data_IF_862044468494
#
_entry.id   IF_862044468494
#
_cell.length_a   1.000
_cell.length_b   1.000
_cell.length_c   1.000
_cell.angle_alpha   90.00
_cell.angle_beta   90.00
_cell.angle_gamma   90.00
#
_symmetry.space_group_name_H-M   'P 1'
#
loop_
_entity.id
_entity.type
_entity.pdbx_description
1 polymer ?
2 polymer ?
3 polymer ?
4 non-polymer ?
5 non-polymer ?
6 water ?
#
# COMPACT_ATOMS: atom_id res chain seq x y z
N UNK A 1 14.60 4.09 13.93
CA UNK A 1 13.45 4.89 14.43
C UNK A 1 12.89 3.96 15.46
N UNK A 2 11.84 4.34 16.15
CA UNK A 2 11.33 3.52 17.24
C UNK A 2 9.89 3.83 17.58
N UNK A 3 9.01 3.63 16.62
CA UNK A 3 8.12 2.47 16.65
C UNK A 3 8.27 1.81 15.29
N UNK A 4 8.23 0.48 15.26
CA UNK A 4 8.52 -0.23 14.03
C UNK A 4 7.56 -1.40 13.87
N UNK A 5 7.41 -1.86 12.65
CA UNK A 5 6.48 -2.97 12.39
C UNK A 5 7.03 -3.89 11.32
N UNK A 6 6.59 -5.15 11.36
CA UNK A 6 6.74 -6.07 10.26
C UNK A 6 5.35 -6.55 9.86
N UNK A 7 5.01 -6.45 8.57
CA UNK A 7 3.70 -6.86 8.08
C UNK A 7 3.79 -7.63 6.79
N UNK A 8 2.91 -8.63 6.67
CA UNK A 8 2.77 -9.38 5.43
C UNK A 8 1.37 -9.23 4.91
N UNK A 9 1.24 -9.14 3.57
CA UNK A 9 -0.02 -8.95 2.89
C UNK A 9 -0.14 -10.03 1.82
N UNK A 10 -1.29 -10.68 1.75
CA UNK A 10 -1.49 -11.79 0.83
C UNK A 10 -2.84 -11.62 0.15
N UNK A 11 -2.88 -11.82 -1.18
CA UNK A 11 -4.12 -11.76 -1.94
C UNK A 11 -4.17 -13.02 -2.80
N UNK A 12 -5.30 -13.74 -2.75
CA UNK A 12 -5.57 -14.79 -3.77
C UNK A 12 -6.84 -14.50 -4.51
N UNK A 13 -6.80 -14.63 -5.83
CA UNK A 13 -7.95 -14.33 -6.68
C UNK A 13 -8.27 -15.54 -7.53
N UNK A 14 -9.48 -16.09 -7.39
CA UNK A 14 -9.80 -17.35 -8.09
C UNK A 14 -10.00 -17.12 -9.61
N UNK A 15 -9.74 -18.20 -10.36
CA UNK A 15 -9.76 -18.23 -11.82
C UNK A 15 -10.66 -19.41 -12.23
N UNK A 16 -11.97 -19.13 -12.29
CA UNK A 16 -13.01 -20.17 -12.32
C UNK A 16 -13.04 -21.02 -13.60
N UNK A 17 -12.61 -20.44 -14.70
CA UNK A 17 -12.57 -21.18 -15.97
C UNK A 17 -11.51 -22.28 -16.08
N UNK A 18 -10.35 -22.12 -15.45
CA UNK A 18 -9.29 -23.11 -15.54
C UNK A 18 -8.17 -22.79 -14.54
N UNK A 19 -7.73 -23.79 -13.80
CA UNK A 19 -6.51 -23.68 -13.01
C UNK A 19 -6.70 -23.04 -11.65
N UNK A 20 -5.56 -22.72 -11.05
CA UNK A 20 -5.50 -22.33 -9.66
C UNK A 20 -5.55 -20.79 -9.51
N UNK A 21 -5.83 -20.31 -8.29
CA UNK A 21 -5.93 -18.86 -8.11
C UNK A 21 -4.58 -18.14 -8.34
N UNK A 22 -4.64 -16.87 -8.69
CA UNK A 22 -3.47 -15.99 -8.63
C UNK A 22 -3.18 -15.65 -7.18
N UNK A 23 -1.93 -15.82 -6.75
CA UNK A 23 -1.55 -15.56 -5.38
C UNK A 23 -0.39 -14.57 -5.37
N UNK A 24 -0.52 -13.51 -4.59
CA UNK A 24 0.53 -12.49 -4.47
C UNK A 24 0.77 -12.30 -2.97
N UNK A 25 2.04 -12.36 -2.55
CA UNK A 25 2.45 -12.09 -1.19
C UNK A 25 3.51 -10.97 -1.19
N UNK A 26 3.38 -10.05 -0.23
CA UNK A 26 4.39 -9.02 -0.04
C UNK A 26 4.68 -8.80 1.44
N UNK A 27 5.97 -8.67 1.76
CA UNK A 27 6.41 -8.41 3.14
C UNK A 27 7.03 -7.04 3.28
N UNK A 28 6.73 -6.35 4.39
CA UNK A 28 7.25 -4.99 4.69
C UNK A 28 7.88 -4.96 6.05
N UNK A 29 8.93 -4.17 6.18
CA UNK A 29 9.37 -3.62 7.47
C UNK A 29 9.07 -2.12 7.39
N UNK A 30 8.25 -1.62 8.29
CA UNK A 30 7.72 -0.25 8.17
C UNK A 30 7.16 -0.04 6.77
N UNK A 31 7.62 0.98 6.03
CA UNK A 31 7.13 1.20 4.71
C UNK A 31 8.09 0.73 3.61
N UNK A 32 8.95 -0.25 3.91
CA UNK A 32 9.91 -0.81 2.97
C UNK A 32 9.51 -2.23 2.63
N UNK A 33 9.19 -2.47 1.37
CA UNK A 33 8.97 -3.84 0.89
C UNK A 33 10.29 -4.56 0.90
N UNK A 34 10.33 -5.78 1.42
CA UNK A 34 11.57 -6.54 1.41
C UNK A 34 11.54 -7.89 0.72
N UNK A 35 10.33 -8.47 0.58
CA UNK A 35 10.17 -9.75 -0.11
C UNK A 35 8.88 -9.75 -0.90
N UNK A 36 8.82 -10.61 -1.89
CA UNK A 36 7.60 -10.81 -2.62
C UNK A 36 7.53 -12.24 -3.12
N UNK A 37 6.31 -12.68 -3.38
CA UNK A 37 6.05 -13.91 -4.13
C UNK A 37 4.87 -13.66 -5.06
N UNK A 38 4.98 -14.08 -6.32
CA UNK A 38 3.89 -13.97 -7.26
C UNK A 38 3.73 -15.33 -7.96
N UNK A 39 2.59 -15.99 -7.81
CA UNK A 39 2.39 -17.29 -8.43
C UNK A 39 2.55 -17.28 -9.95
N UNK A 40 2.38 -16.12 -10.59
CA UNK A 40 2.48 -15.98 -12.07
C UNK A 40 3.96 -15.89 -12.51
N UNK A 41 4.87 -15.57 -11.59
CA UNK A 41 6.30 -15.35 -11.91
C UNK A 41 7.02 -16.68 -12.15
N UNK A 42 8.19 -16.64 -12.78
CA UNK A 42 8.86 -17.89 -13.13
C UNK A 42 9.61 -18.56 -12.00
N UNK A 43 10.15 -17.79 -11.05
CA UNK A 43 11.04 -18.36 -10.06
C UNK A 43 10.38 -19.41 -9.20
N UNK A 44 9.10 -19.15 -8.87
CA UNK A 44 8.38 -19.93 -7.86
C UNK A 44 9.13 -19.93 -6.54
N UNK A 45 9.74 -18.80 -6.20
CA UNK A 45 10.47 -18.66 -4.97
C UNK A 45 10.06 -17.36 -4.29
N UNK A 46 10.20 -17.29 -2.98
CA UNK A 46 10.22 -15.98 -2.32
C UNK A 46 11.44 -15.20 -2.79
N UNK A 47 11.22 -13.97 -3.23
CA UNK A 47 12.25 -13.13 -3.85
C UNK A 47 12.58 -11.91 -2.99
N UNK A 48 13.87 -11.50 -2.96
CA UNK A 48 14.26 -10.31 -2.20
C UNK A 48 13.84 -9.05 -2.91
N UNK A 49 13.54 -8.02 -2.13
CA UNK A 49 13.21 -6.71 -2.69
C UNK A 49 13.91 -5.58 -1.95
N UNK A 50 14.80 -5.90 -1.03
CA UNK A 50 15.67 -4.91 -0.38
C UNK A 50 17.08 -5.51 -0.27
N UNK A 51 18.10 -4.65 -0.37
CA UNK A 51 19.47 -5.17 -0.25
C UNK A 51 19.84 -5.87 1.04
N UNK A 52 19.25 -5.46 2.16
CA UNK A 52 19.61 -5.99 3.44
C UNK A 52 19.05 -7.40 3.68
N UNK A 53 18.07 -7.83 2.88
CA UNK A 53 17.54 -9.18 3.08
C UNK A 53 18.38 -10.17 2.28
N UNK A 54 19.06 -9.70 1.26
CA UNK A 54 19.96 -10.54 0.47
C UNK A 54 21.13 -11.16 1.28
N UNK A 55 21.43 -10.60 2.46
CA UNK A 55 22.35 -11.19 3.45
C UNK A 55 21.95 -12.63 3.79
N UNK A 56 20.65 -12.92 3.79
CA UNK A 56 20.16 -14.16 4.37
C UNK A 56 20.57 -15.33 3.48
N UNK A 57 20.86 -16.44 4.13
CA UNK A 57 21.41 -17.57 3.42
C UNK A 57 20.36 -18.52 2.90
N UNK A 58 20.81 -19.58 2.25
CA UNK A 58 19.89 -20.50 1.58
C UNK A 58 18.81 -21.09 2.49
N UNK A 59 19.11 -21.39 3.75
CA UNK A 59 18.15 -22.01 4.64
C UNK A 59 16.98 -21.03 4.81
N UNK A 60 17.30 -19.74 4.92
CA UNK A 60 16.23 -18.72 4.98
C UNK A 60 15.31 -18.74 3.77
N UNK A 61 15.89 -18.67 2.58
CA UNK A 61 15.13 -18.64 1.34
C UNK A 61 14.34 -19.92 1.12
N UNK A 62 14.92 -21.07 1.44
CA UNK A 62 14.19 -22.33 1.33
C UNK A 62 12.94 -22.31 2.23
N UNK A 63 13.16 -21.88 3.47
CA UNK A 63 12.11 -21.87 4.48
C UNK A 63 11.01 -20.91 4.08
N UNK A 64 11.37 -19.71 3.65
CA UNK A 64 10.32 -18.73 3.28
C UNK A 64 9.56 -19.16 2.02
N UNK A 65 10.23 -19.79 1.06
CA UNK A 65 9.55 -20.30 -0.10
C UNK A 65 8.56 -21.39 0.33
N UNK A 66 9.00 -22.34 1.16
CA UNK A 66 8.11 -23.43 1.60
C UNK A 66 6.85 -22.85 2.27
N UNK A 67 7.08 -21.93 3.19
CA UNK A 67 5.95 -21.31 3.94
C UNK A 67 5.04 -20.51 3.03
N UNK A 68 5.59 -19.73 2.08
CA UNK A 68 4.71 -18.91 1.27
C UNK A 68 3.83 -19.77 0.32
N UNK A 69 4.38 -20.91 -0.12
CA UNK A 69 3.59 -21.86 -0.90
C UNK A 69 2.52 -22.50 -0.02
N UNK A 70 2.81 -22.76 1.24
CA UNK A 70 1.80 -23.26 2.17
C UNK A 70 0.71 -22.23 2.39
N UNK A 71 1.07 -20.95 2.53
CA UNK A 71 0.07 -19.89 2.58
C UNK A 71 -0.85 -19.94 1.36
N UNK A 72 -0.24 -20.09 0.17
CA UNK A 72 -0.98 -20.13 -1.07
C UNK A 72 -1.99 -21.30 -1.11
N UNK A 73 -1.56 -22.44 -0.61
CA UNK A 73 -2.47 -23.57 -0.62
C UNK A 73 -3.61 -23.41 0.39
N UNK A 74 -3.34 -22.82 1.55
CA UNK A 74 -4.45 -22.54 2.46
C UNK A 74 -5.47 -21.60 1.81
N UNK A 75 -4.98 -20.55 1.14
CA UNK A 75 -5.88 -19.65 0.43
C UNK A 75 -6.70 -20.37 -0.65
N UNK A 76 -6.06 -21.29 -1.35
CA UNK A 76 -6.77 -22.06 -2.36
C UNK A 76 -7.92 -22.84 -1.70
N UNK A 77 -7.63 -23.57 -0.68
CA UNK A 77 -8.62 -24.39 0.03
C UNK A 77 -9.76 -23.47 0.55
N UNK A 78 -9.38 -22.34 1.14
CA UNK A 78 -10.36 -21.40 1.70
C UNK A 78 -11.31 -20.89 0.63
N UNK A 79 -10.79 -20.57 -0.56
CA UNK A 79 -11.65 -20.11 -1.63
C UNK A 79 -12.75 -21.14 -1.96
N UNK A 80 -12.38 -22.43 -1.96
CA UNK A 80 -13.37 -23.50 -2.15
C UNK A 80 -14.36 -23.60 -1.01
N UNK A 81 -13.86 -23.55 0.23
CA UNK A 81 -14.69 -23.70 1.41
C UNK A 81 -15.69 -22.55 1.48
N UNK A 82 -15.21 -21.34 1.20
CA UNK A 82 -16.07 -20.17 1.28
C UNK A 82 -17.12 -20.13 0.15
N UNK A 83 -16.74 -20.52 -1.06
CA UNK A 83 -17.71 -20.60 -2.13
C UNK A 83 -18.88 -21.52 -1.68
N UNK A 84 -18.55 -22.60 -1.02
CA UNK A 84 -19.56 -23.54 -0.50
C UNK A 84 -20.41 -22.93 0.62
N UNK A 85 -19.80 -22.24 1.58
CA UNK A 85 -20.54 -21.76 2.71
C UNK A 85 -21.53 -20.66 2.30
N UNK A 86 -21.15 -19.86 1.29
CA UNK A 86 -21.99 -18.77 0.80
C UNK A 86 -22.87 -19.24 -0.36
N UNK A 87 -22.81 -20.52 -0.70
CA UNK A 87 -23.67 -21.10 -1.74
C UNK A 87 -23.56 -20.34 -3.05
N UNK A 88 -22.32 -20.09 -3.45
CA UNK A 88 -22.00 -19.40 -4.68
C UNK A 88 -21.70 -20.38 -5.80
N UNK A 89 -21.89 -19.91 -7.02
CA UNK A 89 -21.63 -20.72 -8.20
C UNK A 89 -20.14 -20.75 -8.53
N UNK A 90 -19.79 -21.67 -9.41
CA UNK A 90 -18.41 -21.80 -9.92
C UNK A 90 -18.09 -20.73 -10.96
N UNK A 91 -19.04 -19.85 -11.27
CA UNK A 91 -18.88 -18.93 -12.38
C UNK A 91 -18.03 -17.69 -12.09
N UNK A 92 -18.11 -17.19 -10.86
CA UNK A 92 -17.57 -15.86 -10.55
C UNK A 92 -16.17 -16.00 -9.94
N UNK A 93 -15.37 -14.98 -10.09
CA UNK A 93 -14.09 -14.90 -9.39
C UNK A 93 -14.32 -14.37 -7.98
N UNK A 94 -13.57 -14.89 -7.01
CA UNK A 94 -13.65 -14.43 -5.61
C UNK A 94 -12.23 -14.20 -5.10
N UNK A 95 -12.14 -13.50 -3.99
CA UNK A 95 -10.85 -13.07 -3.46
C UNK A 95 -10.78 -13.39 -1.98
N UNK A 96 -9.60 -13.79 -1.50
CA UNK A 96 -9.28 -13.73 -0.11
C UNK A 96 -8.10 -12.81 0.09
N UNK A 97 -8.12 -12.07 1.20
CA UNK A 97 -7.02 -11.16 1.58
C UNK A 97 -6.67 -11.36 3.03
N UNK A 98 -5.39 -11.47 3.31
CA UNK A 98 -4.88 -11.69 4.66
C UNK A 98 -3.78 -10.69 4.97
N UNK A 99 -3.77 -10.16 6.16
CA UNK A 99 -2.68 -9.29 6.63
C UNK A 99 -2.36 -9.66 8.05
N UNK A 100 -1.08 -9.87 8.36
CA UNK A 100 -0.68 -10.06 9.74
C UNK A 100 0.66 -9.41 10.04
N UNK A 101 0.93 -9.19 11.32
CA UNK A 101 2.22 -8.67 11.70
C UNK A 101 2.28 -8.23 13.13
N UNK A 102 3.39 -7.59 13.45
CA UNK A 102 3.68 -7.19 14.81
C UNK A 102 4.31 -5.81 14.82
N UNK A 103 4.12 -5.11 15.92
CA UNK A 103 4.73 -3.77 16.17
C UNK A 103 5.60 -3.88 17.42
N UNK A 104 6.74 -3.20 17.40
CA UNK A 104 7.58 -2.99 18.61
C UNK A 104 7.71 -1.51 18.90
N UNK A 105 7.91 -1.16 20.17
CA UNK A 105 8.04 0.25 20.54
C UNK A 105 9.48 0.72 20.42
N UNK A 106 9.79 1.91 20.95
CA UNK A 106 11.16 2.44 20.89
C UNK A 106 12.15 1.53 21.62
N UNK A 107 11.71 0.93 22.72
CA UNK A 107 12.52 -0.05 23.44
C UNK A 107 12.67 -1.39 22.70
N UNK A 108 12.09 -1.49 21.51
CA UNK A 108 12.05 -2.74 20.71
C UNK A 108 11.36 -3.93 21.38
N UNK A 109 10.50 -3.65 22.35
CA UNK A 109 9.69 -4.72 22.93
C UNK A 109 8.35 -4.79 22.20
N UNK A 110 7.76 -5.96 22.26
CA UNK A 110 6.43 -6.19 21.71
C UNK A 110 5.44 -5.13 22.15
N UNK A 111 4.70 -4.57 21.22
CA UNK A 111 3.63 -3.63 21.50
C UNK A 111 2.29 -4.23 21.14
N UNK A 112 2.19 -4.79 19.94
CA UNK A 112 0.91 -5.41 19.53
C UNK A 112 1.09 -6.31 18.31
N UNK A 113 0.14 -7.22 18.15
CA UNK A 113 0.13 -8.10 16.99
C UNK A 113 -1.26 -8.17 16.43
N UNK A 114 -1.34 -8.65 15.19
CA UNK A 114 -2.59 -8.63 14.47
C UNK A 114 -2.60 -9.65 13.33
N UNK A 115 -3.81 -10.07 12.98
CA UNK A 115 -4.06 -11.01 11.88
C UNK A 115 -5.46 -10.86 11.41
N UNK A 116 -5.68 -10.33 10.23
CA UNK A 116 -7.00 -10.06 9.71
C UNK A 116 -7.19 -10.80 8.40
N UNK A 117 -8.41 -11.23 8.14
CA UNK A 117 -8.78 -11.99 6.94
C UNK A 117 -10.13 -11.56 6.40
N UNK A 118 -10.18 -11.38 5.07
CA UNK A 118 -11.37 -10.89 4.36
C UNK A 118 -11.69 -11.82 3.20
N UNK A 119 -12.99 -11.97 2.91
CA UNK A 119 -13.50 -12.62 1.71
C UNK A 119 -14.28 -11.67 0.88
N UNK A 120 -13.93 -11.55 -0.40
CA UNK A 120 -14.53 -10.57 -1.29
C UNK A 120 -14.55 -9.15 -0.71
N UNK A 121 -13.48 -8.80 0.02
CA UNK A 121 -13.26 -7.42 0.45
C UNK A 121 -14.03 -7.01 1.69
N UNK A 122 -14.62 -8.02 2.35
CA UNK A 122 -15.38 -7.81 3.57
C UNK A 122 -14.70 -8.60 4.69
N UNK A 123 -14.68 -8.02 5.87
CA UNK A 123 -14.20 -8.72 7.03
C UNK A 123 -14.84 -10.11 7.16
N UNK A 124 -13.99 -11.10 7.43
CA UNK A 124 -14.39 -12.50 7.67
C UNK A 124 -14.06 -12.86 9.09
N UNK A 125 -12.77 -12.94 9.43
CA UNK A 125 -12.35 -13.27 10.78
C UNK A 125 -11.05 -12.55 11.08
N UNK A 126 -10.92 -12.07 12.30
CA UNK A 126 -9.73 -11.37 12.74
C UNK A 126 -9.39 -11.75 14.19
N UNK A 127 -8.09 -11.74 14.52
CA UNK A 127 -7.65 -11.91 15.88
C UNK A 127 -7.97 -10.66 16.63
N UNK A 128 -8.52 -10.81 17.83
CA UNK A 128 -8.67 -9.68 18.72
C UNK A 128 -7.33 -9.14 19.26
N UNK A 129 -7.36 -7.94 19.83
CA UNK A 129 -6.15 -7.30 20.37
C UNK A 129 -5.42 -8.12 21.42
N UNK A 130 -6.17 -8.84 22.25
CA UNK A 130 -5.56 -9.71 23.25
C UNK A 130 -4.87 -10.98 22.72
N UNK A 131 -5.00 -11.23 21.42
CA UNK A 131 -4.37 -12.35 20.74
C UNK A 131 -4.89 -13.71 21.23
N UNK A 132 -6.06 -13.72 21.87
CA UNK A 132 -6.57 -14.95 22.46
C UNK A 132 -7.79 -15.51 21.79
N UNK A 133 -8.56 -14.65 21.15
CA UNK A 133 -9.79 -15.10 20.50
C UNK A 133 -10.00 -14.31 19.23
N UNK A 134 -11.07 -14.67 18.55
CA UNK A 134 -11.38 -14.23 17.20
C UNK A 134 -12.68 -13.41 17.12
N UNK A 135 -12.69 -12.46 16.21
CA UNK A 135 -13.88 -11.70 15.83
C UNK A 135 -14.39 -12.22 14.49
N UNK A 136 -15.54 -12.88 14.50
CA UNK A 136 -16.19 -13.46 13.30
C UNK A 136 -17.31 -12.51 12.84
N UNK A 137 -17.30 -12.12 11.57
CA UNK A 137 -18.23 -11.11 11.06
C UNK A 137 -19.64 -11.65 10.80
N UNK A 138 -19.75 -12.92 10.42
CA UNK A 138 -20.99 -13.54 10.01
C UNK A 138 -21.04 -15.01 10.43
N UNK A 139 -22.09 -15.72 10.10
CA UNK A 139 -22.23 -17.08 10.60
C UNK A 139 -21.31 -18.12 9.92
N UNK A 140 -20.80 -17.82 8.72
CA UNK A 140 -19.79 -18.71 8.12
C UNK A 140 -18.48 -18.57 8.92
N UNK A 141 -18.09 -17.33 9.19
CA UNK A 141 -16.95 -17.08 10.05
C UNK A 141 -17.09 -17.61 11.46
N UNK A 142 -18.32 -17.64 11.99
CA UNK A 142 -18.56 -18.23 13.29
C UNK A 142 -18.26 -19.73 13.31
N UNK A 143 -18.58 -20.44 12.23
CA UNK A 143 -18.23 -21.87 12.12
C UNK A 143 -16.71 -22.02 12.13
N UNK A 144 -16.02 -21.12 11.43
CA UNK A 144 -14.57 -21.10 11.43
C UNK A 144 -14.06 -20.84 12.83
N UNK A 145 -14.65 -19.88 13.52
CA UNK A 145 -14.18 -19.57 14.87
C UNK A 145 -14.28 -20.78 15.79
N UNK A 146 -15.39 -21.53 15.76
CA UNK A 146 -15.54 -22.69 16.62
C UNK A 146 -14.46 -23.72 16.25
N UNK A 147 -14.19 -23.90 14.96
CA UNK A 147 -13.17 -24.86 14.50
C UNK A 147 -11.79 -24.45 15.05
N UNK A 148 -11.46 -23.19 14.90
CA UNK A 148 -10.17 -22.67 15.35
C UNK A 148 -10.00 -22.66 16.88
N UNK A 149 -11.09 -22.44 17.60
CA UNK A 149 -11.09 -22.55 19.07
C UNK A 149 -10.75 -23.97 19.49
N UNK A 150 -11.39 -24.94 18.86
CA UNK A 150 -11.13 -26.33 19.21
C UNK A 150 -9.69 -26.74 18.90
N UNK A 151 -9.13 -26.20 17.80
CA UNK A 151 -7.79 -26.58 17.36
C UNK A 151 -6.70 -25.69 17.94
N UNK A 152 -7.05 -24.74 18.80
CA UNK A 152 -6.13 -23.84 19.47
C UNK A 152 -5.27 -23.11 18.49
N UNK A 153 -5.94 -22.63 17.40
CA UNK A 153 -5.21 -21.92 16.34
C UNK A 153 -4.62 -20.56 16.80
N UNK A 154 -5.36 -19.81 17.61
CA UNK A 154 -4.88 -18.52 18.13
C UNK A 154 -3.60 -18.65 18.96
N UNK A 155 -3.52 -19.72 19.74
CA UNK A 155 -2.40 -19.87 20.66
C UNK A 155 -1.09 -20.01 19.86
N UNK A 156 -1.14 -20.76 18.77
CA UNK A 156 -0.01 -20.95 17.87
C UNK A 156 0.38 -19.59 17.23
N UNK A 157 -0.64 -18.88 16.78
CA UNK A 157 -0.39 -17.66 16.05
C UNK A 157 0.18 -16.60 17.01
N UNK A 158 -0.41 -16.53 18.20
CA UNK A 158 0.11 -15.65 19.23
C UNK A 158 1.58 -15.89 19.59
N UNK A 159 1.96 -17.16 19.63
CA UNK A 159 3.34 -17.50 19.86
C UNK A 159 4.25 -16.86 18.82
N UNK A 160 3.86 -16.96 17.56
CA UNK A 160 4.63 -16.35 16.47
C UNK A 160 4.67 -14.83 16.64
N UNK A 161 3.52 -14.20 16.84
CA UNK A 161 3.45 -12.74 16.88
C UNK A 161 4.26 -12.12 18.00
N UNK A 162 4.32 -12.80 19.14
CA UNK A 162 5.09 -12.32 20.28
C UNK A 162 6.54 -12.84 20.29
N UNK A 163 6.83 -13.82 19.44
CA UNK A 163 8.11 -14.54 19.44
C UNK A 163 8.90 -14.24 18.18
N UNK A 164 8.82 -15.16 17.22
CA UNK A 164 9.52 -15.04 15.97
C UNK A 164 9.31 -13.69 15.30
N UNK A 165 8.07 -13.24 15.23
CA UNK A 165 7.79 -12.01 14.51
C UNK A 165 8.63 -10.85 15.03
N UNK A 166 8.65 -10.62 16.33
CA UNK A 166 9.36 -9.46 16.89
C UNK A 166 10.87 -9.73 16.91
N UNK A 167 11.26 -10.98 17.08
CA UNK A 167 12.70 -11.33 17.00
C UNK A 167 13.29 -11.05 15.62
N UNK A 168 12.58 -11.48 14.57
CA UNK A 168 13.08 -11.27 13.22
C UNK A 168 12.92 -9.81 12.77
N UNK A 169 11.89 -9.15 13.26
CA UNK A 169 11.82 -7.70 13.01
C UNK A 169 13.08 -6.99 13.55
N UNK A 170 13.46 -7.30 14.77
CA UNK A 170 14.66 -6.67 15.35
C UNK A 170 15.90 -7.01 14.50
N UNK A 171 16.01 -8.27 14.08
CA UNK A 171 17.10 -8.70 13.19
C UNK A 171 17.17 -7.88 11.91
N UNK A 172 16.03 -7.68 11.26
CA UNK A 172 16.02 -6.95 10.02
C UNK A 172 16.33 -5.48 10.24
N UNK A 173 15.80 -4.90 11.31
CA UNK A 173 16.08 -3.49 11.63
C UNK A 173 17.60 -3.28 11.84
N UNK A 174 18.26 -4.23 12.49
CA UNK A 174 19.73 -4.16 12.68
C UNK A 174 20.47 -4.33 11.37
N UNK A 175 20.11 -5.35 10.59
CA UNK A 175 20.77 -5.60 9.32
C UNK A 175 20.60 -4.49 8.29
N UNK A 176 19.39 -3.92 8.24
CA UNK A 176 19.12 -2.80 7.37
C UNK A 176 19.18 -1.43 8.02
N UNK A 177 19.95 -1.27 9.08
CA UNK A 177 19.84 -0.07 9.91
C UNK A 177 20.12 1.18 9.10
N UNK A 178 21.02 1.08 8.12
CA UNK A 178 21.48 2.26 7.42
C UNK A 178 20.32 2.93 6.65
N UNK A 179 19.32 2.15 6.25
CA UNK A 179 18.12 2.72 5.63
C UNK A 179 16.89 2.62 6.54
N UNK A 180 16.65 1.45 7.14
CA UNK A 180 15.44 1.27 7.94
C UNK A 180 15.34 2.14 9.18
N UNK A 181 16.49 2.48 9.77
CA UNK A 181 16.49 3.31 10.96
C UNK A 181 16.89 4.73 10.64
N UNK A 182 16.88 5.08 9.35
CA UNK A 182 17.12 6.45 8.90
C UNK A 182 15.80 7.10 8.54
N UNK A 183 15.55 8.30 9.04
CA UNK A 183 14.39 9.09 8.59
C UNK A 183 14.81 10.07 7.52
N UNK A 184 13.97 10.21 6.50
CA UNK A 184 14.24 11.14 5.41
C UNK A 184 13.19 12.22 5.51
N UNK A 185 13.60 13.37 6.06
CA UNK A 185 12.66 14.48 6.23
C UNK A 185 12.12 14.97 4.88
N UNK A 186 10.86 15.43 4.88
CA UNK A 186 10.33 15.91 3.63
C UNK A 186 11.03 17.15 3.14
N UNK A 187 11.26 17.19 1.83
CA UNK A 187 11.69 18.41 1.16
C UNK A 187 10.42 19.17 0.83
N UNK A 188 10.26 20.40 1.32
CA UNK A 188 8.99 21.08 1.20
C UNK A 188 9.13 22.34 0.35
N UNK A 189 8.05 22.68 -0.33
CA UNK A 189 7.95 23.98 -1.01
C UNK A 189 6.50 24.28 -1.29
N UNK A 190 6.21 25.53 -1.65
CA UNK A 190 4.84 25.94 -1.98
C UNK A 190 4.81 26.41 -3.43
N UNK A 191 3.75 26.05 -4.11
CA UNK A 191 3.45 26.65 -5.39
C UNK A 191 2.15 27.45 -5.32
N UNK A 192 1.95 28.25 -6.37
CA UNK A 192 0.89 29.26 -6.45
C UNK A 192 0.37 29.34 -7.89
N UNK A 193 -0.90 29.01 -8.07
CA UNK A 193 -1.48 28.96 -9.40
C UNK A 193 -2.80 29.66 -9.42
N UNK A 194 -2.86 30.74 -10.21
CA UNK A 194 -4.11 31.45 -10.40
C UNK A 194 -5.23 30.54 -10.91
N UNK A 195 -6.41 30.68 -10.32
CA UNK A 195 -7.62 30.00 -10.78
C UNK A 195 -8.49 30.93 -11.62
N UNK A 196 -8.39 32.22 -11.30
CA UNK A 196 -8.96 33.33 -12.06
C UNK A 196 -8.11 34.56 -11.80
N UNK A 197 -8.63 35.71 -12.15
CA UNK A 197 -7.99 36.95 -11.84
C UNK A 197 -8.09 37.33 -10.35
N UNK A 198 -8.95 36.65 -9.58
CA UNK A 198 -9.20 37.04 -8.19
C UNK A 198 -9.15 35.91 -7.20
N UNK A 199 -8.84 34.70 -7.64
CA UNK A 199 -8.47 33.65 -6.68
C UNK A 199 -7.35 32.74 -7.18
N UNK A 200 -6.64 32.13 -6.24
CA UNK A 200 -5.46 31.33 -6.57
C UNK A 200 -5.38 30.09 -5.66
N UNK A 201 -4.80 29.01 -6.18
CA UNK A 201 -4.49 27.84 -5.39
C UNK A 201 -3.09 27.91 -4.84
N UNK A 202 -2.95 27.79 -3.53
CA UNK A 202 -1.67 27.53 -2.90
C UNK A 202 -1.55 26.05 -2.64
N UNK A 203 -0.42 25.47 -3.06
CA UNK A 203 -0.20 24.05 -2.88
C UNK A 203 1.09 23.85 -2.11
N UNK A 204 0.95 23.16 -0.98
CA UNK A 204 2.05 22.83 -0.10
C UNK A 204 2.50 21.42 -0.42
N UNK A 205 3.77 21.29 -0.78
CA UNK A 205 4.36 20.04 -1.24
C UNK A 205 5.31 19.44 -0.20
N UNK A 206 5.23 18.10 -0.04
CA UNK A 206 6.22 17.37 0.73
C UNK A 206 6.73 16.18 -0.15
N UNK A 207 8.03 16.22 -0.40
CA UNK A 207 8.67 15.27 -1.34
C UNK A 207 9.78 14.45 -0.69
N UNK A 208 9.99 13.27 -1.23
CA UNK A 208 11.14 12.46 -0.94
C UNK A 208 11.24 12.05 0.54
N UNK A 209 10.11 11.78 1.20
CA UNK A 209 10.15 11.51 2.64
C UNK A 209 9.98 10.01 2.95
N UNK A 210 10.47 9.66 4.13
CA UNK A 210 10.36 8.30 4.69
C UNK A 210 10.47 8.40 6.19
N UNK A 211 9.59 7.75 6.95
CA UNK A 211 8.52 6.87 6.48
C UNK A 211 7.32 7.63 5.93
N UNK A 212 6.28 6.90 5.55
CA UNK A 212 5.16 7.49 4.82
C UNK A 212 4.25 8.37 5.65
N UNK A 213 4.19 8.16 6.96
CA UNK A 213 3.31 8.95 7.82
C UNK A 213 3.71 10.42 7.81
N UNK A 214 2.74 11.29 7.55
CA UNK A 214 2.96 12.74 7.49
C UNK A 214 1.65 13.44 7.74
N UNK A 215 1.75 14.66 8.26
CA UNK A 215 0.59 15.52 8.37
C UNK A 215 0.89 16.88 7.74
N UNK A 216 0.02 17.26 6.80
CA UNK A 216 0.01 18.60 6.21
C UNK A 216 -1.27 19.32 6.63
N UNK A 217 -1.11 20.53 7.17
CA UNK A 217 -2.24 21.29 7.68
C UNK A 217 -2.17 22.72 7.18
N UNK A 218 -3.28 23.23 6.64
CA UNK A 218 -3.37 24.65 6.29
C UNK A 218 -3.99 25.42 7.44
N UNK A 219 -3.49 26.63 7.65
CA UNK A 219 -3.99 27.56 8.67
C UNK A 219 -4.26 28.89 8.00
N UNK A 220 -5.27 29.61 8.50
CA UNK A 220 -5.49 31.00 8.14
C UNK A 220 -5.50 31.82 9.43
N UNK A 221 -4.65 32.83 9.50
CA UNK A 221 -4.40 33.54 10.78
C UNK A 221 -4.06 32.62 11.92
N UNK A 222 -3.39 31.52 11.61
CA UNK A 222 -2.87 30.60 12.63
C UNK A 222 -3.86 29.54 13.11
N UNK A 223 -5.09 29.57 12.60
CA UNK A 223 -6.08 28.58 12.93
C UNK A 223 -6.33 27.64 11.78
N UNK A 224 -6.52 26.37 12.09
CA UNK A 224 -6.73 25.32 11.07
C UNK A 224 -7.88 25.71 10.14
N UNK A 225 -7.67 25.51 8.86
CA UNK A 225 -8.71 25.66 7.84
C UNK A 225 -8.84 24.37 7.04
N UNK A 226 -10.05 23.85 6.91
CA UNK A 226 -10.33 22.70 6.04
C UNK A 226 -11.24 23.05 4.87
N UNK A 227 -12.06 24.09 5.01
CA UNK A 227 -12.84 24.53 3.84
C UNK A 227 -11.95 25.03 2.71
N UNK A 228 -12.39 24.74 1.48
CA UNK A 228 -11.67 25.11 0.27
C UNK A 228 -10.25 24.49 0.22
N UNK A 229 -10.06 23.35 0.88
CA UNK A 229 -8.80 22.61 0.84
C UNK A 229 -8.99 21.27 0.14
N UNK A 230 -7.87 20.74 -0.34
CA UNK A 230 -7.81 19.44 -0.96
C UNK A 230 -6.51 18.79 -0.48
N UNK A 231 -6.58 17.54 -0.02
CA UNK A 231 -5.38 16.82 0.45
C UNK A 231 -5.35 15.53 -0.37
N UNK A 232 -4.28 15.27 -1.12
CA UNK A 232 -4.20 14.01 -1.86
C UNK A 232 -3.69 12.89 -0.98
N UNK A 233 -4.01 11.66 -1.37
CA UNK A 233 -3.44 10.48 -0.74
C UNK A 233 -1.93 10.49 -0.89
N UNK A 234 -1.22 10.15 0.18
CA UNK A 234 0.20 9.93 0.11
C UNK A 234 0.53 8.86 -0.94
N UNK A 235 1.53 9.15 -1.76
CA UNK A 235 1.78 8.34 -2.94
C UNK A 235 3.26 7.99 -3.02
N UNK A 236 3.56 6.83 -3.60
CA UNK A 236 4.97 6.47 -3.69
C UNK A 236 5.68 7.20 -4.81
N UNK A 237 6.90 7.61 -4.55
CA UNK A 237 7.71 8.18 -5.63
C UNK A 237 8.16 7.10 -6.60
N UNK A 238 8.38 5.89 -6.08
CA UNK A 238 8.96 4.79 -6.87
C UNK A 238 10.39 4.46 -6.52
N UNK A 239 11.03 5.30 -5.71
CA UNK A 239 12.43 5.10 -5.27
C UNK A 239 12.53 4.75 -3.79
N UNK A 240 11.39 4.42 -3.19
CA UNK A 240 11.34 4.08 -1.81
C UNK A 240 10.82 5.16 -0.90
N UNK A 241 10.71 6.36 -1.43
CA UNK A 241 10.23 7.53 -0.70
C UNK A 241 8.81 7.83 -1.11
N UNK A 242 8.24 8.83 -0.45
CA UNK A 242 6.82 9.17 -0.58
C UNK A 242 6.63 10.65 -0.85
N UNK A 243 5.46 10.96 -1.40
CA UNK A 243 5.09 12.34 -1.75
C UNK A 243 3.67 12.64 -1.24
N UNK A 244 3.39 13.93 -0.99
CA UNK A 244 2.02 14.34 -0.69
C UNK A 244 1.96 15.86 -0.95
N UNK A 245 0.74 16.33 -1.23
CA UNK A 245 0.49 17.75 -1.24
C UNK A 245 -0.87 18.04 -0.65
N UNK A 246 -1.00 19.31 -0.26
CA UNK A 246 -2.27 19.83 0.26
C UNK A 246 -2.45 21.20 -0.37
N UNK A 247 -3.68 21.50 -0.79
CA UNK A 247 -3.93 22.76 -1.47
C UNK A 247 -5.05 23.54 -0.78
N UNK A 248 -5.03 24.85 -0.97
CA UNK A 248 -6.12 25.70 -0.49
C UNK A 248 -6.39 26.77 -1.54
N UNK A 249 -7.65 27.11 -1.78
CA UNK A 249 -8.00 28.23 -2.65
C UNK A 249 -8.22 29.50 -1.82
N UNK A 250 -7.56 30.56 -2.22
CA UNK A 250 -7.54 31.82 -1.47
C UNK A 250 -7.84 32.98 -2.42
N UNK A 251 -8.35 34.09 -1.89
CA UNK A 251 -8.41 35.30 -2.68
C UNK A 251 -7.05 35.82 -3.05
N UNK A 252 -6.84 36.18 -4.32
CA UNK A 252 -5.57 36.70 -4.73
C UNK A 252 -5.24 38.01 -4.03
N UNK A 253 -4.01 38.12 -3.52
CA UNK A 253 -3.59 39.21 -2.71
C UNK A 253 -3.60 38.91 -1.22
N UNK A 254 -4.27 37.83 -0.83
CA UNK A 254 -4.38 37.44 0.59
C UNK A 254 -3.54 36.21 0.99
N UNK A 255 -2.61 35.84 0.12
CA UNK A 255 -1.78 34.63 0.33
C UNK A 255 -1.03 34.68 1.66
N UNK A 256 -0.55 35.86 2.05
CA UNK A 256 0.30 35.97 3.26
C UNK A 256 -0.36 35.57 4.58
N UNK A 257 -1.69 35.50 4.66
CA UNK A 257 -2.28 35.09 5.91
C UNK A 257 -2.38 33.59 6.09
N UNK A 258 -2.03 32.84 5.05
CA UNK A 258 -2.12 31.40 5.08
C UNK A 258 -0.76 30.73 5.35
N UNK A 259 -0.77 29.70 6.19
CA UNK A 259 0.45 28.94 6.47
C UNK A 259 0.16 27.47 6.33
N UNK A 260 1.16 26.74 5.83
CA UNK A 260 1.10 25.26 5.79
C UNK A 260 2.10 24.71 6.84
N UNK A 261 1.62 23.80 7.67
CA UNK A 261 2.47 23.12 8.62
C UNK A 261 2.69 21.70 8.17
N UNK A 262 3.94 21.29 8.31
CA UNK A 262 4.33 19.93 7.94
C UNK A 262 4.94 19.25 9.18
N UNK A 263 4.32 18.15 9.56
CA UNK A 263 4.77 17.30 10.65
C UNK A 263 5.21 15.95 10.10
N UNK A 264 6.39 15.52 10.53
CA UNK A 264 6.96 14.22 10.12
C UNK A 264 8.01 13.79 11.18
N UNK A 265 8.21 12.47 11.31
CA UNK A 265 9.19 11.93 12.27
C UNK A 265 10.61 12.48 12.05
N UNK A 266 10.93 12.83 10.81
CA UNK A 266 12.24 13.31 10.45
C UNK A 266 12.50 14.78 10.75
N UNK A 267 11.47 15.46 11.24
CA UNK A 267 11.58 16.87 11.62
C UNK A 267 11.51 16.99 13.15
N UNK A 268 12.55 17.56 13.76
CA UNK A 268 12.51 17.90 15.20
C UNK A 268 11.35 18.83 15.60
N UNK A 269 11.00 19.76 14.72
CA UNK A 269 9.90 20.68 14.95
C UNK A 269 9.12 20.71 13.64
N UNK A 270 7.79 20.88 13.71
CA UNK A 270 7.07 21.03 12.46
C UNK A 270 7.57 22.23 11.64
N UNK A 271 7.54 22.10 10.33
CA UNK A 271 7.86 23.19 9.44
C UNK A 271 6.65 24.06 9.20
N UNK A 272 6.91 25.34 8.99
CA UNK A 272 5.90 26.31 8.63
C UNK A 272 6.26 26.98 7.31
N UNK A 273 5.37 26.88 6.32
CA UNK A 273 5.59 27.47 5.01
C UNK A 273 4.58 28.61 4.80
N UNK A 274 5.07 29.70 4.23
CA UNK A 274 4.23 30.87 3.96
C UNK A 274 4.60 31.45 2.59
N UNK A 275 3.61 31.80 1.78
CA UNK A 275 3.88 32.31 0.46
C UNK A 275 4.64 33.63 0.52
N UNK B 1 -18.49 -2.80 -0.43
CA UNK B 1 -19.25 -3.58 -1.43
C UNK B 1 -18.38 -4.76 -1.92
N UNK B 2 -18.26 -4.95 -3.21
CA UNK B 2 -17.10 -5.69 -3.62
C UNK B 2 -16.46 -4.76 -4.63
N UNK B 3 -17.21 -3.68 -4.97
CA UNK B 3 -16.90 -2.70 -6.06
C UNK B 3 -16.79 -1.19 -5.66
N UNK B 4 -15.58 -0.65 -5.76
CA UNK B 4 -15.33 0.76 -5.46
C UNK B 4 -14.36 1.28 -6.54
N UNK B 5 -14.58 2.48 -7.08
CA UNK B 5 -13.88 2.94 -8.28
C UNK B 5 -12.48 3.43 -7.88
N UNK B 6 -11.49 3.22 -8.74
CA UNK B 6 -10.14 3.66 -8.38
C UNK B 6 -9.94 5.14 -8.32
N UNK B 7 -9.24 5.59 -7.29
CA UNK B 7 -8.58 6.88 -7.30
C UNK B 7 -7.34 6.78 -8.20
N UNK B 8 -7.06 7.85 -8.92
CA UNK B 8 -5.99 7.84 -9.92
C UNK B 8 -5.13 9.10 -9.78
N UNK B 9 -3.82 8.94 -9.59
CA UNK B 9 -2.92 10.10 -9.63
C UNK B 9 -1.85 9.82 -10.68
N UNK B 10 -1.57 10.78 -11.54
CA UNK B 10 -0.56 10.66 -12.60
C UNK B 10 0.45 11.76 -12.39
N UNK B 11 1.71 11.37 -12.22
CA UNK B 11 2.75 12.27 -11.78
C UNK B 11 4.12 11.75 -12.14
N UNK B 12 5.11 12.66 -12.21
CA UNK B 12 6.49 12.23 -12.38
C UNK B 12 7.11 11.98 -11.02
N UNK B 13 8.09 11.10 -11.02
CA UNK B 13 8.86 10.88 -9.82
C UNK B 13 9.54 12.18 -9.31
N UNK B 14 10.20 12.87 -10.23
CA UNK B 14 10.87 14.17 -9.97
C UNK B 14 10.21 15.27 -10.71
N UNK B 15 10.43 16.52 -10.26
CA UNK B 15 9.90 17.66 -10.98
C UNK B 15 10.41 17.63 -12.39
N UNK B 16 9.51 17.78 -13.34
CA UNK B 16 9.82 17.51 -14.73
C UNK B 16 10.62 18.66 -15.35
N UNK B 17 11.65 18.27 -16.09
CA UNK B 17 12.33 19.18 -16.98
C UNK B 17 12.56 18.52 -18.33
N UNK B 18 12.38 19.31 -19.39
CA UNK B 18 12.58 18.85 -20.76
C UNK B 18 14.00 18.35 -20.99
N UNK B 19 14.11 17.16 -21.56
CA UNK B 19 15.39 16.56 -21.86
C UNK B 19 16.05 15.83 -20.73
N UNK B 20 15.38 15.78 -19.56
CA UNK B 20 15.97 15.14 -18.43
C UNK B 20 15.16 13.93 -18.05
N UNK B 21 15.81 12.77 -18.12
CA UNK B 21 15.24 11.46 -17.89
C UNK B 21 14.53 11.43 -16.53
N UNK B 22 13.38 10.77 -16.49
CA UNK B 22 12.51 10.82 -15.28
C UNK B 22 11.66 9.52 -15.33
N UNK B 23 10.67 9.44 -14.43
CA UNK B 23 9.77 8.31 -14.38
C UNK B 23 8.35 8.83 -14.29
N UNK B 24 7.50 8.31 -15.16
CA UNK B 24 6.09 8.62 -15.18
C UNK B 24 5.35 7.53 -14.38
N UNK B 25 4.56 7.99 -13.41
CA UNK B 25 3.83 7.12 -12.47
C UNK B 25 2.34 7.29 -12.69
N UNK B 26 1.64 6.18 -12.61
CA UNK B 26 0.19 6.19 -12.39
C UNK B 26 -0.11 5.34 -11.17
N UNK B 27 -0.55 6.00 -10.12
CA UNK B 27 -0.90 5.34 -8.87
C UNK B 27 -2.39 5.17 -8.79
N UNK B 28 -2.85 3.93 -8.71
CA UNK B 28 -4.29 3.67 -8.65
C UNK B 28 -4.58 3.02 -7.31
N UNK B 29 -5.58 3.51 -6.59
CA UNK B 29 -5.78 3.02 -5.23
C UNK B 29 -7.25 3.06 -4.88
N UNK B 30 -7.58 2.51 -3.74
CA UNK B 30 -8.93 2.53 -3.27
C UNK B 30 -9.94 1.75 -4.07
N UNK B 31 -9.51 0.72 -4.81
CA UNK B 31 -10.41 -0.04 -5.69
C UNK B 31 -10.77 -1.44 -5.24
N UNK B 32 -11.95 -1.89 -5.65
CA UNK B 32 -12.42 -3.27 -5.43
C UNK B 32 -13.59 -3.39 -6.49
N UNK B 33 -13.55 -4.47 -7.23
CA UNK B 33 -12.62 -5.55 -7.03
C UNK B 33 -11.18 -5.33 -7.62
N UNK B 34 -10.30 -6.33 -7.54
CA UNK B 34 -8.86 -6.16 -7.82
C UNK B 34 -8.54 -6.10 -9.34
N UNK B 35 -9.40 -6.68 -10.16
CA UNK B 35 -9.15 -6.76 -11.60
C UNK B 35 -9.17 -5.35 -12.15
N UNK B 36 -8.08 -4.95 -12.80
CA UNK B 36 -7.95 -3.57 -13.31
C UNK B 36 -6.99 -3.54 -14.49
N UNK B 37 -7.21 -2.63 -15.44
CA UNK B 37 -6.29 -2.50 -16.55
C UNK B 37 -5.81 -1.06 -16.58
N UNK B 38 -4.48 -0.91 -16.57
CA UNK B 38 -3.86 0.40 -16.55
C UNK B 38 -2.85 0.45 -17.70
N UNK B 39 -2.99 1.47 -18.54
CA UNK B 39 -1.99 1.78 -19.55
C UNK B 39 -1.49 3.21 -19.40
N UNK B 40 -0.19 3.41 -19.66
CA UNK B 40 0.35 4.73 -19.77
C UNK B 40 0.42 5.11 -21.25
N UNK B 41 0.01 6.34 -21.55
CA UNK B 41 -0.14 6.82 -22.93
C UNK B 41 0.87 7.94 -23.19
N UNK B 42 1.41 7.93 -24.41
CA UNK B 42 2.19 9.03 -24.94
C UNK B 42 1.54 9.48 -26.24
N UNK B 43 1.09 10.73 -26.25
CA UNK B 43 0.32 11.31 -27.37
C UNK B 43 -0.79 10.34 -27.79
N UNK B 44 -1.49 9.77 -26.82
CA UNK B 44 -2.61 8.86 -27.12
C UNK B 44 -2.29 7.40 -27.38
N UNK B 45 -1.03 7.06 -27.59
CA UNK B 45 -0.65 5.68 -27.89
C UNK B 45 -0.20 5.02 -26.59
N UNK B 46 -0.55 3.73 -26.46
CA UNK B 46 -0.10 2.94 -25.32
C UNK B 46 1.42 2.77 -25.34
N UNK B 47 2.08 3.10 -24.23
CA UNK B 47 3.48 2.84 -24.05
C UNK B 47 3.74 1.37 -23.72
N UNK B 48 4.74 0.75 -24.36
CA UNK B 48 4.97 -0.70 -24.18
C UNK B 48 5.76 -1.08 -22.94
N UNK B 49 6.79 -0.32 -22.61
CA UNK B 49 7.71 -0.75 -21.56
C UNK B 49 7.17 -0.25 -20.22
N UNK B 50 6.10 -0.89 -19.70
CA UNK B 50 5.52 -0.38 -18.44
C UNK B 50 5.60 -1.45 -17.36
N UNK B 51 6.13 -1.07 -16.20
CA UNK B 51 6.21 -1.98 -15.06
C UNK B 51 5.14 -1.66 -14.00
N UNK B 52 4.88 -2.59 -13.10
CA UNK B 52 3.99 -2.28 -11.99
C UNK B 52 4.43 -2.95 -10.71
N UNK B 53 3.97 -2.40 -9.60
CA UNK B 53 4.24 -2.92 -8.30
C UNK B 53 3.42 -4.22 -8.04
N UNK B 54 3.79 -4.93 -6.99
CA UNK B 54 3.02 -6.10 -6.55
C UNK B 54 1.74 -5.65 -5.83
N UNK B 55 0.64 -6.24 -6.23
CA UNK B 55 -0.68 -5.96 -5.61
C UNK B 55 -0.62 -5.99 -4.08
N UNK B 56 -1.10 -4.92 -3.48
CA UNK B 56 -1.24 -4.85 -2.06
C UNK B 56 -2.52 -4.07 -1.76
N UNK B 57 -2.80 -3.86 -0.48
CA UNK B 57 -4.08 -3.29 -0.05
C UNK B 57 -3.95 -2.55 1.26
N UNK B 58 -4.92 -1.67 1.49
CA UNK B 58 -5.02 -0.82 2.65
C UNK B 58 -5.87 -1.46 3.73
N UNK B 59 -5.98 -0.72 4.82
CA UNK B 59 -6.72 -1.15 6.00
C UNK B 59 -8.16 -1.54 5.71
N UNK B 60 -8.83 -0.77 4.87
CA UNK B 60 -10.20 -1.04 4.47
C UNK B 60 -10.34 -2.16 3.41
N UNK B 61 -9.23 -2.85 3.09
CA UNK B 61 -9.18 -3.93 2.10
C UNK B 61 -9.08 -3.48 0.62
N UNK B 62 -9.22 -2.17 0.37
CA UNK B 62 -9.17 -1.75 -1.02
C UNK B 62 -7.72 -1.81 -1.52
N UNK B 63 -7.60 -2.08 -2.81
CA UNK B 63 -6.28 -2.39 -3.41
C UNK B 63 -5.57 -1.13 -3.93
N UNK B 64 -4.26 -1.25 -4.12
CA UNK B 64 -3.48 -0.19 -4.78
C UNK B 64 -2.35 -0.83 -5.58
N UNK B 65 -1.98 -0.13 -6.65
CA UNK B 65 -0.92 -0.50 -7.57
C UNK B 65 -0.26 0.79 -8.04
N UNK B 66 1.03 0.71 -8.30
CA UNK B 66 1.80 1.75 -9.03
C UNK B 66 2.23 1.18 -10.37
N UNK B 67 1.88 1.87 -11.44
CA UNK B 67 2.40 1.60 -12.77
C UNK B 67 3.39 2.69 -13.17
N UNK B 68 4.48 2.30 -13.81
CA UNK B 68 5.54 3.27 -14.04
C UNK B 68 6.41 2.92 -15.24
N UNK B 69 7.03 3.96 -15.80
CA UNK B 69 7.91 3.78 -16.96
C UNK B 69 8.90 4.94 -16.98
N UNK B 70 10.10 4.67 -17.47
CA UNK B 70 11.08 5.74 -17.63
C UNK B 70 10.66 6.54 -18.82
N UNK B 71 10.81 7.84 -18.74
CA UNK B 71 10.56 8.69 -19.88
C UNK B 71 11.41 9.94 -19.84
N UNK B 72 11.56 10.60 -20.98
CA UNK B 72 12.25 11.90 -21.02
C UNK B 72 11.28 12.92 -21.53
N UNK B 73 10.71 13.72 -20.62
CA UNK B 73 9.75 14.72 -21.06
C UNK B 73 10.31 15.73 -22.07
N UNK B 74 9.44 16.15 -23.00
CA UNK B 74 9.71 17.21 -24.00
C UNK B 74 8.60 18.27 -23.92
N UNK B 75 8.75 19.38 -24.64
CA UNK B 75 7.75 20.45 -24.51
C UNK B 75 6.41 20.02 -25.13
N UNK B 76 6.49 19.26 -26.22
CA UNK B 76 5.30 18.97 -27.02
C UNK B 76 4.59 17.67 -26.60
N UNK B 77 5.31 16.71 -26.02
CA UNK B 77 4.75 15.38 -25.83
C UNK B 77 3.73 15.42 -24.72
N UNK B 78 2.60 14.74 -24.93
CA UNK B 78 1.54 14.68 -23.93
C UNK B 78 1.42 13.28 -23.35
N UNK B 79 1.26 13.18 -22.03
CA UNK B 79 1.19 11.86 -21.39
C UNK B 79 -0.10 11.72 -20.59
N UNK B 80 -0.49 10.48 -20.37
CA UNK B 80 -1.72 10.21 -19.65
C UNK B 80 -1.72 8.78 -19.13
N UNK B 81 -2.67 8.50 -18.24
CA UNK B 81 -2.92 7.16 -17.75
C UNK B 81 -4.36 6.80 -18.15
N UNK B 82 -4.54 5.59 -18.67
CA UNK B 82 -5.88 5.08 -19.03
C UNK B 82 -6.22 3.91 -18.13
N UNK B 83 -7.31 4.01 -17.38
CA UNK B 83 -7.71 2.96 -16.45
C UNK B 83 -9.09 2.42 -16.86
N UNK B 84 -9.20 1.11 -16.88
CA UNK B 84 -10.51 0.45 -16.96
C UNK B 84 -10.70 -0.49 -15.77
N UNK B 85 -11.95 -0.58 -15.35
CA UNK B 85 -12.32 -1.29 -14.15
C UNK B 85 -13.82 -1.55 -14.25
N UNK B 86 -14.36 -2.43 -13.43
CA UNK B 86 -15.81 -2.74 -13.57
C UNK B 86 -16.73 -1.58 -13.21
N UNK B 87 -16.25 -0.60 -12.47
CA UNK B 87 -17.03 0.56 -12.06
C UNK B 87 -17.15 1.65 -13.12
N UNK B 88 -16.42 1.50 -14.22
CA UNK B 88 -16.30 2.55 -15.23
C UNK B 88 -16.98 2.06 -16.51
N UNK B 89 -17.94 2.84 -17.02
CA UNK B 89 -18.63 2.44 -18.25
C UNK B 89 -17.75 2.59 -19.50
N UNK B 90 -16.74 3.46 -19.43
CA UNK B 90 -15.69 3.48 -20.45
C UNK B 90 -14.35 3.70 -19.75
N UNK B 91 -13.26 3.47 -20.48
CA UNK B 91 -11.96 3.76 -19.86
C UNK B 91 -11.86 5.21 -19.40
N UNK B 92 -11.18 5.44 -18.29
CA UNK B 92 -10.97 6.80 -17.76
C UNK B 92 -9.54 7.20 -18.09
N UNK B 93 -9.40 8.37 -18.71
CA UNK B 93 -8.09 8.84 -19.12
C UNK B 93 -7.79 10.06 -18.31
N UNK B 94 -6.68 10.00 -17.55
CA UNK B 94 -6.29 11.12 -16.72
C UNK B 94 -4.96 11.65 -17.27
N UNK B 95 -4.98 12.90 -17.68
CA UNK B 95 -3.80 13.54 -18.23
C UNK B 95 -2.76 13.86 -17.17
N UNK B 96 -1.49 13.73 -17.55
CA UNK B 96 -0.38 14.21 -16.72
C UNK B 96 -0.36 15.73 -16.77
N UNK B 97 -0.46 16.35 -15.60
CA UNK B 97 -0.36 17.80 -15.46
C UNK B 97 0.93 18.05 -14.68
N UNK B 98 1.95 18.62 -15.30
CA UNK B 98 3.22 18.70 -14.60
C UNK B 98 3.23 19.58 -13.31
N UNK B 99 2.10 20.21 -12.96
CA UNK B 99 1.98 20.97 -11.68
C UNK B 99 1.23 20.17 -10.52
N UNK B 100 1.19 18.83 -10.59
CA UNK B 100 0.31 18.04 -9.67
C UNK B 100 0.79 16.61 -9.19
N UNK C 1 10.06 -12.95 8.38
CA UNK C 1 9.96 -14.40 8.61
C UNK C 1 8.48 -14.83 8.78
N UNK C 2 7.93 -15.49 7.76
CA UNK C 2 6.49 -15.87 7.75
C UNK C 2 6.06 -16.77 8.87
N UNK C 3 4.77 -16.70 9.21
CA UNK C 3 4.24 -17.62 10.21
C UNK C 3 4.43 -19.07 9.76
N UNK C 4 4.72 -20.00 10.71
CA UNK C 4 5.04 -21.35 10.26
C UNK C 4 3.90 -22.22 9.75
N UNK C 5 2.68 -21.93 10.21
CA UNK C 5 1.52 -22.71 9.80
C UNK C 5 0.34 -21.77 9.61
N UNK C 6 -0.53 -22.10 8.66
CA UNK C 6 -1.69 -21.30 8.32
C UNK C 6 -2.89 -22.26 8.24
N UNK C 7 -3.71 -22.25 9.28
CA UNK C 7 -4.91 -23.08 9.34
C UNK C 7 -5.95 -22.61 8.32
N UNK C 8 -6.63 -23.57 7.70
CA UNK C 8 -7.70 -23.32 6.77
C UNK C 8 -8.98 -22.93 7.54
N UNK C 9 -9.76 -22.06 6.93
CA UNK C 9 -11.05 -21.66 7.54
C UNK C 9 -12.09 -22.77 7.58
#
# INVERSE_FOLDING_TARGET
>A
AGSHSMRYFFTSVSRPGRGEPRFIAVGYVDDTQFVRFDSDAASQRMEPRAPWIEQEGPEYWDGETRKVKAHSQTHRVDLGTLRGCYNQSEAGSHTVQRMYGCDVGSDWRFLRGYHQYAYDGKDYIALKEDLRSWTAADMCAQTTKHKWEAAHVAEQLRAYLEGTCVEWLRRYLENGKETLQRTDAPKTHMTHHAVSDHEATLRCWALSFYPAEITLTWQRDGEDQTQDTELVETRPAGDGTFQKWVAVVVPSGQEQRYTCHVQHEGLPKPLTLRWE
>B
MIQRTPKIQVYSRHPAENGKSNFLNCYVSGFHPSDIEVDLLKNGERIEKVEHSDLSFSKDWSFYLLYYTEFTPTEKDEYACRVNHVTLSQPKIVKWDRDM
>C
NLVPMVATV
#
